data_IF_670758964509
#
_entry.id   IF_670758964509
#
_cell.length_a   1.000
_cell.length_b   1.000
_cell.length_c   1.000
_cell.angle_alpha   90.00
_cell.angle_beta   90.00
_cell.angle_gamma   90.00
#
_symmetry.space_group_name_H-M   'P 1'
#
loop_
_entity.id
_entity.type
_entity.pdbx_description
1 polymer ?
#
# COMPACT_ATOMS: atom_id res chain seq x y z
N UNK A 1 -5.41 -10.91 -7.09
CA UNK A 1 -5.17 -10.98 -5.24
C UNK A 1 -6.08 -10.11 -5.04
N UNK A 2 -6.41 -9.93 -3.74
CA UNK A 2 -7.77 -9.43 -2.91
C UNK A 2 -7.49 -7.74 -2.63
N UNK A 3 -7.98 -7.35 -2.59
CA UNK A 3 -7.76 -5.39 -2.42
C UNK A 3 -7.27 -4.90 -1.35
N UNK A 4 -7.48 -6.11 0.02
CA UNK A 4 -7.60 -6.11 1.52
C UNK A 4 -6.16 -6.30 1.51
N UNK A 5 -5.29 -7.89 1.06
CA UNK A 5 -4.30 -8.23 0.66
C UNK A 5 -2.96 -7.25 0.28
N UNK A 6 -3.51 -6.34 -0.63
CA UNK A 6 -2.63 -5.10 -0.78
C UNK A 6 -2.95 -3.81 -0.54
N UNK A 7 -4.09 -3.56 0.40
CA UNK A 7 -3.84 -2.44 1.13
C UNK A 7 -3.05 -2.67 2.33
N UNK A 8 -2.97 -3.84 2.75
CA UNK A 8 -2.12 -4.83 4.06
C UNK A 8 -0.59 -4.37 3.66
N UNK A 9 -0.47 -5.29 2.43
CA UNK A 9 1.28 -4.98 2.27
C UNK A 9 1.92 -3.72 2.42
N UNK A 10 1.34 -2.90 1.44
CA UNK A 10 1.61 -1.83 1.51
C UNK A 10 1.64 -0.97 2.67
N UNK A 11 0.47 -0.90 3.66
CA UNK A 11 0.66 -0.17 5.18
C UNK A 11 1.45 -0.93 5.95
N UNK A 12 1.72 -2.11 5.92
CA UNK A 12 3.01 -2.77 7.02
C UNK A 12 4.48 -2.93 6.04
N UNK A 13 4.64 -2.27 4.66
CA UNK A 13 5.87 -1.98 4.11
C UNK A 13 6.40 -1.04 4.40
N UNK A 14 5.36 0.08 4.91
CA UNK A 14 5.78 1.50 5.17
C UNK A 14 5.49 2.00 6.32
N UNK A 15 4.83 0.97 7.33
CA UNK A 15 5.38 1.12 8.52
C UNK A 15 6.00 0.64 9.69
N UNK A 16 6.31 1.28 10.49
CA UNK A 16 7.23 0.43 11.79
C UNK A 16 6.65 0.39 13.00
N UNK A 17 5.91 -0.46 13.17
CA UNK A 17 5.06 -0.85 14.61
C UNK A 17 5.65 -0.20 15.87
N UNK A 18 7.01 -0.67 15.79
CA UNK A 18 7.88 -1.02 17.18
C UNK A 18 7.77 0.76 17.37
N UNK A 19 8.53 1.04 16.22
CA UNK A 19 8.39 2.91 17.24
C UNK A 19 7.40 3.86 16.48
N UNK A 20 6.39 3.22 16.23
CA UNK A 20 5.48 3.94 15.64
C UNK A 20 5.65 5.00 14.74
N UNK A 21 6.35 5.09 13.47
CA UNK A 21 6.75 5.12 12.46
C UNK A 21 6.56 5.14 11.14
N UNK A 22 5.49 5.96 10.46
CA UNK A 22 5.14 5.82 8.92
C UNK A 22 5.17 6.58 7.99
N UNK A 23 5.53 6.32 6.56
CA UNK A 23 6.45 6.49 5.73
C UNK A 23 5.07 6.75 4.92
N UNK A 24 3.98 7.74 5.51
CA UNK A 24 2.60 7.77 4.53
C UNK A 24 2.55 9.08 3.13
N UNK A 25 4.07 9.14 2.55
CA UNK A 25 4.56 10.03 1.71
C UNK A 25 4.84 8.83 0.87
N UNK A 26 5.31 7.68 1.67
CA UNK A 26 5.25 6.63 0.19
C UNK A 26 4.38 5.38 0.18
N UNK A 27 3.03 5.60 0.79
CA UNK A 27 2.14 4.81 0.74
C UNK A 27 1.12 6.09 -0.11
N UNK A 28 1.34 7.17 -0.04
CA UNK A 28 1.30 8.31 -1.11
C UNK A 28 1.51 7.93 -2.57
N UNK A 29 2.55 7.81 -2.90
CA UNK A 29 3.38 7.38 -4.22
C UNK A 29 2.56 5.68 -4.14
N UNK A 30 2.63 5.33 -3.62
CA UNK A 30 1.65 3.99 -4.31
C UNK A 30 0.21 4.05 -4.27
N UNK A 31 -0.44 4.97 -4.04
CA UNK A 31 -1.39 5.20 -4.62
C UNK A 31 -2.09 6.07 -6.12
N UNK A 32 -0.41 6.98 -6.01
CA UNK A 32 -0.13 7.69 -7.40
C UNK A 32 0.06 6.55 -8.60
N UNK A 33 0.87 5.58 -7.84
CA UNK A 33 1.18 4.44 -9.14
C UNK A 33 0.59 3.92 -9.46
N UNK A 34 -0.47 3.11 -8.15
CA UNK A 34 -1.78 2.46 -8.81
C UNK A 34 -3.39 3.09 -9.47
N UNK A 35 -2.80 4.11 -9.32
CA UNK A 35 -3.77 5.06 -10.26
C UNK A 35 -3.34 5.38 -11.43
N UNK A 36 -2.31 5.10 -12.23
CA UNK A 36 -1.40 5.53 -13.21
C UNK A 36 -1.28 3.86 -13.64
N UNK A 37 -1.41 3.10 -13.46
CA UNK A 37 -1.91 1.35 -13.51
C UNK A 37 -2.96 1.09 -13.51
N UNK A 38 -4.05 1.56 -12.84
CA UNK A 38 -5.47 1.41 -13.31
C UNK A 38 -6.02 1.89 -14.46
N UNK A 39 -5.23 3.26 -15.09
CA UNK A 39 -4.90 4.08 -15.99
C UNK A 39 -4.27 3.32 -17.80
N UNK A 40 -3.62 2.66 -17.31
CA UNK A 40 -3.13 1.87 -18.42
C UNK A 40 -2.09 1.88 -18.80
N UNK A 41 -1.16 2.67 -17.57
CA UNK A 41 0.50 3.01 -17.83
C UNK A 41 1.10 1.03 -17.24
N UNK A 42 2.16 1.55 -17.78
CA UNK A 42 3.55 0.22 -18.01
C UNK A 42 4.19 0.57 -17.01
N UNK A 43 4.83 -0.41 -16.17
CA UNK A 43 5.75 0.22 -14.79
C UNK A 43 6.89 0.63 -15.58
N UNK A 44 7.54 0.83 -16.64
CA UNK A 44 8.91 1.20 -17.05
C UNK A 44 8.10 3.11 -17.31
N UNK A 45 6.73 2.69 -17.56
CA UNK A 45 6.42 4.10 -17.50
C UNK A 45 6.41 5.03 -16.18
N UNK A 46 5.92 4.39 -15.00
CA UNK A 46 5.65 4.70 -13.78
C UNK A 46 7.15 5.23 -13.26
N UNK A 47 8.61 3.72 -13.73
CA UNK A 47 9.71 4.29 -13.18
C UNK A 47 10.45 5.26 -13.83
N UNK A 48 9.86 6.16 -14.98
CA UNK A 48 10.43 7.18 -15.16
C UNK A 48 10.64 8.59 -14.58
N UNK A 49 9.34 8.63 -14.03
CA UNK A 49 9.12 9.43 -12.99
C UNK A 49 9.87 9.43 -11.71
N UNK A 50 10.93 9.79 -11.95
CA UNK A 50 12.23 9.55 -10.43
C UNK A 50 11.20 10.26 -9.42
N UNK A 51 10.31 11.27 -9.30
CA UNK A 51 9.50 12.06 -8.29
C UNK A 51 8.64 10.96 -7.58
N UNK A 52 7.82 9.66 -8.49
CA UNK A 52 6.75 8.75 -7.84
C UNK A 52 7.50 7.73 -7.83
N UNK A 53 8.32 7.25 -8.86
CA UNK A 53 9.33 5.61 -8.45
C UNK A 53 10.12 5.75 -7.40
N UNK A 54 10.89 6.79 -7.07
CA UNK A 54 12.08 6.78 -6.09
C UNK A 54 11.53 6.30 -4.57
N UNK A 55 11.98 5.20 -4.06
CA UNK A 55 11.86 4.49 -2.85
C UNK A 55 10.88 3.56 -3.13
N UNK A 56 10.38 3.38 -4.26
CA UNK A 56 9.16 2.34 -4.20
C UNK A 56 9.18 1.43 -5.47
N UNK A 57 10.39 1.64 -6.20
CA UNK A 57 10.69 0.68 -7.09
C UNK A 57 10.35 -0.82 -7.01
N UNK A 58 10.54 -1.56 -5.83
CA UNK A 58 10.24 -2.92 -5.46
C UNK A 58 9.07 -3.06 -5.19
N UNK A 59 8.40 -2.58 -5.09
CA UNK A 59 6.99 -2.58 -5.45
C UNK A 59 5.79 -2.89 -6.30
N UNK A 60 6.44 -1.77 -7.36
CA UNK A 60 5.66 -1.21 -8.81
C UNK A 60 5.03 -2.29 -9.44
N UNK A 61 6.16 -3.47 -9.92
CA UNK A 61 5.58 -4.57 -10.39
C UNK A 61 4.37 -5.34 -9.76
N UNK A 62 4.45 -5.59 -8.71
CA UNK A 62 3.40 -6.08 -7.50
C UNK A 62 2.11 -5.18 -7.82
N UNK A 63 2.26 -3.96 -7.49
CA UNK A 63 1.12 -2.91 -7.58
C UNK A 63 0.33 -2.81 -9.15
N UNK A 64 1.23 -2.77 -10.33
CA UNK A 64 0.71 -3.09 -11.77
C UNK A 64 0.34 -4.61 -11.47
N UNK A 65 0.66 -5.50 -11.56
CA UNK A 65 -0.15 -7.08 -11.37
C UNK A 65 -1.30 -6.74 -10.43
N UNK A 66 -1.30 -5.97 -9.81
CA UNK A 66 -2.81 -6.09 -8.73
C UNK A 66 -3.77 -5.23 -10.21
N UNK A 67 -3.19 -4.29 -10.24
CA UNK A 67 -4.25 -3.27 -11.11
C UNK A 67 -4.57 -4.39 -12.49
N UNK A 68 -3.78 -4.99 -12.63
CA UNK A 68 -3.73 -6.09 -14.81
C UNK A 68 -5.11 -6.83 -14.02
N UNK A 69 -4.79 -7.22 -13.02
CA UNK A 69 -5.89 -8.54 -12.64
C UNK A 69 -7.46 -8.22 -12.15
N UNK A 70 -7.10 -7.06 -11.92
CA UNK A 70 -8.70 -6.51 -10.86
C UNK A 70 -9.59 -5.50 -12.02
N UNK A 71 -10.72 -5.39 -11.34
CA UNK A 71 -11.65 -4.21 -12.36
C UNK A 71 -10.87 -2.96 -11.29
N UNK A 72 -11.58 -1.89 -12.06
CA UNK A 72 -10.99 -0.27 -11.61
C UNK A 72 -11.74 0.03 -10.20
N UNK A 73 -13.06 -0.91 -10.04
CA UNK A 73 -13.18 -0.50 -8.37
C UNK A 73 -12.83 -1.42 -7.76
N UNK A 74 -11.95 -2.38 -7.78
CA UNK A 74 -11.33 -2.67 -6.53
C UNK A 74 -10.31 -1.92 -6.17
N UNK A 75 -9.64 -1.64 -7.45
CA UNK A 75 -8.23 -0.63 -7.27
C UNK A 75 -9.09 0.69 -6.74
N UNK A 76 -10.05 1.49 -6.50
CA UNK A 76 -10.16 2.75 -6.50
C UNK A 76 -10.70 2.08 -5.00
N UNK A 77 -11.21 1.09 -4.20
CA UNK A 77 -11.45 1.18 -3.19
C UNK A 77 -9.72 0.50 -2.06
N UNK A 78 -9.10 0.07 -2.78
CA UNK A 78 -7.30 0.13 -2.07
C UNK A 78 -6.81 1.46 -2.08
N UNK A 79 -7.19 2.27 -2.78
CA UNK A 79 -6.71 3.84 -2.98
C UNK A 79 -6.95 4.42 -1.82
N UNK A 80 -8.57 4.61 -2.04
CA UNK A 80 -9.57 4.87 -0.69
C UNK A 80 -9.35 5.24 0.55
N UNK A 81 -8.87 3.49 0.36
CA UNK A 81 -8.08 2.60 1.78
C UNK A 81 -7.32 3.10 1.99
N UNK A 82 -6.12 3.31 1.59
CA UNK A 82 -5.02 4.09 1.83
C UNK A 82 -4.80 5.68 2.07
N UNK A 83 -5.97 6.19 1.45
CA UNK A 83 -6.40 7.54 1.77
C UNK A 83 -6.70 7.58 3.25
N UNK A 84 -7.82 6.49 3.48
CA UNK A 84 -8.06 6.73 5.17
C UNK A 84 -7.27 6.79 6.18
N UNK A 85 -6.23 5.25 6.08
CA UNK A 85 -4.99 4.97 6.49
C UNK A 85 -4.17 6.43 6.67
N UNK A 86 -3.60 6.82 5.60
CA UNK A 86 -2.52 8.01 5.55
C UNK A 86 -2.87 9.33 6.02
N UNK A 87 -4.57 9.62 6.43
CA UNK A 87 -5.04 10.65 6.95
C UNK A 87 -5.41 10.67 8.51
N UNK A 88 -5.46 9.31 9.07
CA UNK A 88 -5.80 8.88 10.66
C UNK A 88 -4.74 8.95 11.56
N UNK A 89 -4.81 9.55 11.81
CA UNK A 89 -4.27 9.77 13.61
C UNK A 89 -3.06 8.47 13.94
N UNK A 90 -1.93 8.43 14.13
CA UNK A 90 -1.02 7.32 14.65
C UNK A 90 -2.01 6.79 15.46
N UNK A 91 -2.50 6.84 16.54
CA UNK A 91 -2.95 5.42 17.80
C UNK A 91 -3.93 4.58 16.41
N UNK A 92 -4.62 5.06 15.19
CA UNK A 92 -5.69 4.88 15.18
C UNK A 92 -4.92 3.54 13.84
N UNK A 93 -3.85 4.30 13.28
CA UNK A 93 -2.91 3.26 12.75
C UNK A 93 -2.66 2.18 13.27
N UNK A 94 -1.63 2.51 14.06
CA UNK A 94 -1.32 1.02 15.15
C UNK A 94 -2.15 0.50 15.25
N UNK A 95 -3.60 0.76 15.97
CA UNK A 95 -5.02 -0.29 16.03
C UNK A 95 -5.16 -1.23 14.73
N UNK A 96 -5.33 -0.27 13.58
CA UNK A 96 -5.62 -0.73 12.24
C UNK A 96 -4.59 -2.42 12.06
N UNK A 97 -3.07 -1.92 12.39
CA UNK A 97 -2.40 -2.87 11.95
C UNK A 97 -2.14 -4.09 12.70
N UNK A 98 -2.35 -3.56 14.21
CA UNK A 98 -2.40 -4.86 15.59
C UNK A 98 -3.53 -5.86 15.45
N UNK A 99 -4.87 -4.76 14.89
CA UNK A 99 -5.86 -5.92 14.56
C UNK A 99 -5.86 -6.61 13.80
N UNK A 100 -5.59 -6.42 12.28
CA UNK A 100 -4.64 -7.53 11.05
C UNK A 100 -4.14 -8.26 11.58
N UNK A 101 -2.97 -7.85 12.49
CA UNK A 101 -2.09 -9.03 12.72
C UNK A 101 -2.25 -9.82 13.41
N UNK A 102 -3.37 -9.92 14.57
CA UNK A 102 -4.61 -10.53 15.14
C UNK A 102 -5.00 -11.44 14.26
N UNK A 103 -5.54 -11.13 13.02
CA UNK A 103 -6.33 -11.62 12.20
C UNK A 103 -5.53 -12.72 11.01
N UNK A 104 -4.42 -12.19 11.14
CA UNK A 104 -3.82 -12.76 9.70
C UNK A 104 -2.62 -14.13 10.99
N UNK A 105 -2.59 -13.88 11.81
CA UNK A 105 -1.31 -14.93 12.88
C UNK A 105 -0.02 -14.11 12.45
N UNK A 106 0.00 -12.95 11.98
CA UNK A 106 1.45 -12.42 11.70
C UNK A 106 2.02 -12.08 12.97
N UNK A 107 0.98 -11.92 14.10
CA UNK A 107 1.68 -11.42 15.30
C UNK A 107 1.88 -12.71 16.10
N UNK A 108 2.30 -13.39 15.59
CA UNK A 108 2.77 -14.89 16.51
C UNK A 108 4.06 -15.39 16.46
N UNK A 109 5.01 -14.69 15.88
CA UNK A 109 6.35 -15.14 15.19
C UNK A 109 7.16 -14.21 16.12
N UNK A 110 7.55 -13.99 17.09
CA UNK A 110 8.63 -13.81 18.21
C UNK A 110 8.61 -14.29 19.79
N UNK A 111 9.23 -15.52 19.50
CA UNK A 111 9.15 -16.22 20.90
C UNK A 111 9.83 -15.90 22.02
#
# INVERSE_FOLDING_TARGET
MSPFEVFLDIVLRFSDLKWSEFRDDLVVKCMKALRKFRDGRSVEEVLSDRKLSSEIEGILEYLHSFAEENDREDVNRVIDALGMFTKAPAPCKMKIIALVETLTGRGKAKG
#
